data_IF_118239551248
#
_entry.id   IF_118239551248
#
_cell.length_a   1.000
_cell.length_b   1.000
_cell.length_c   1.000
_cell.angle_alpha   90.00
_cell.angle_beta   90.00
_cell.angle_gamma   90.00
#
_symmetry.space_group_name_H-M   'P 1'
#
loop_
_entity.id
_entity.type
_entity.pdbx_description
1 polymer ?
#
# COMPACT_ATOMS: atom_id res chain seq x y z
N UNK A 1 7.46 0.55 -18.89
CA UNK A 1 7.30 -0.87 -19.20
C UNK A 1 8.40 -2.09 -18.26
N UNK A 2 7.31 -2.41 -17.51
CA UNK A 2 8.18 -3.80 -16.98
C UNK A 2 8.79 -4.83 -17.61
N UNK A 3 10.04 -5.29 -17.40
CA UNK A 3 11.13 -5.77 -18.28
C UNK A 3 10.89 -7.40 -17.25
N UNK A 4 11.26 -8.42 -18.60
CA UNK A 4 11.04 -9.54 -17.66
C UNK A 4 10.13 -10.05 -16.88
N UNK A 5 8.94 -9.56 -17.53
CA UNK A 5 7.39 -9.90 -15.89
C UNK A 5 7.39 -9.20 -15.35
N UNK A 6 8.75 -8.15 -14.97
CA UNK A 6 8.98 -7.33 -13.06
C UNK A 6 7.54 -6.14 -12.84
N UNK A 7 7.30 -6.05 -12.26
CA UNK A 7 6.06 -4.82 -12.09
C UNK A 7 7.12 -3.90 -11.47
N UNK A 8 6.33 -2.20 -12.16
CA UNK A 8 7.37 -1.37 -11.06
C UNK A 8 6.68 -1.03 -9.64
N UNK A 9 5.75 -0.98 -9.43
CA UNK A 9 5.23 -1.36 -7.69
C UNK A 9 4.20 -2.72 -7.61
N UNK A 10 4.92 -3.00 -6.39
CA UNK A 10 4.64 -4.29 -5.88
C UNK A 10 3.90 -3.71 -5.06
N UNK A 11 2.39 -3.90 -4.65
CA UNK A 11 1.31 -3.83 -3.28
C UNK A 11 1.19 -4.96 -2.49
N UNK A 12 2.12 -4.47 -1.62
CA UNK A 12 1.42 -5.89 -0.37
C UNK A 12 0.70 -5.01 1.01
N UNK A 13 -1.04 -5.89 0.95
CA UNK A 13 -1.93 -5.32 1.57
C UNK A 13 -2.61 -6.47 2.57
N UNK A 14 -3.49 -6.28 3.04
CA UNK A 14 -3.81 -6.85 4.20
C UNK A 14 -5.55 -7.42 3.44
N UNK A 15 -6.35 -8.02 3.02
CA UNK A 15 -7.83 -8.46 2.76
C UNK A 15 -8.66 -8.75 3.90
N UNK A 16 -7.84 -9.09 4.96
CA UNK A 16 -8.28 -9.18 6.30
C UNK A 16 -9.40 -8.07 7.14
N UNK A 17 -8.53 -7.15 6.80
CA UNK A 17 -8.87 -5.64 7.34
C UNK A 17 -10.12 -5.15 6.20
N UNK A 18 -11.36 -4.99 6.66
CA UNK A 18 -12.12 -4.31 5.70
C UNK A 18 -12.28 -2.94 5.25
N UNK A 19 -11.32 -2.06 6.03
CA UNK A 19 -10.78 -0.67 5.56
C UNK A 19 -10.09 -1.11 4.80
N UNK A 20 -8.73 -1.71 4.74
CA UNK A 20 -7.63 -1.82 4.27
C UNK A 20 -8.10 -2.31 2.91
N UNK A 21 -9.05 -3.28 2.89
CA UNK A 21 -9.45 -3.91 1.25
C UNK A 21 -10.44 -2.58 0.79
N UNK A 22 -11.27 -2.37 0.97
CA UNK A 22 -11.91 -1.50 0.15
C UNK A 22 -11.28 -0.16 -0.12
N UNK A 23 -10.01 0.39 0.50
CA UNK A 23 -8.73 1.06 -0.09
C UNK A 23 -8.16 0.65 -1.31
N UNK A 24 -8.05 -0.71 -1.17
CA UNK A 24 -7.01 -1.03 -2.32
C UNK A 24 -8.15 -1.45 -3.51
N UNK A 25 -9.17 -1.58 -3.26
CA UNK A 25 -10.17 -2.27 -4.37
C UNK A 25 -10.29 -1.08 -4.86
N UNK A 26 -10.84 0.30 -4.55
CA UNK A 26 -11.01 1.21 -5.36
C UNK A 26 -9.31 2.23 -6.17
N UNK A 27 -7.94 1.87 -5.53
CA UNK A 27 -7.47 2.26 -6.06
C UNK A 27 -6.79 0.75 -7.33
N UNK A 28 -6.58 -0.12 -6.98
CA UNK A 28 -7.09 -1.35 -8.24
C UNK A 28 -8.03 -0.97 -9.37
N UNK A 29 -9.24 -0.53 -8.87
CA UNK A 29 -10.06 -0.02 -10.02
C UNK A 29 -9.52 1.02 -10.86
N UNK A 30 -9.25 2.14 -10.11
CA UNK A 30 -8.28 3.09 -11.01
C UNK A 30 -6.97 2.20 -12.07
N UNK A 31 -6.39 1.74 -11.33
CA UNK A 31 -5.28 1.15 -12.30
C UNK A 31 -6.01 0.29 -13.38
N UNK A 32 -6.58 -0.71 -13.09
CA UNK A 32 -7.59 -1.32 -13.73
C UNK A 32 -7.78 -0.81 -15.48
N UNK A 33 -8.50 0.39 -15.80
CA UNK A 33 -9.01 1.34 -16.13
C UNK A 33 -8.07 1.85 -17.03
N UNK A 34 -7.05 2.30 -16.74
CA UNK A 34 -5.55 2.60 -17.11
C UNK A 34 -4.66 1.84 -17.88
N UNK A 35 -3.56 2.15 -18.49
CA UNK A 35 -3.24 1.84 -19.48
C UNK A 35 -1.31 1.33 -18.32
N UNK A 36 -1.46 2.00 -17.04
CA UNK A 36 -0.76 1.16 -15.79
C UNK A 36 -1.02 0.22 -15.28
N UNK A 37 -2.29 -0.70 -15.84
CA UNK A 37 -2.62 -1.47 -14.78
C UNK A 37 -1.58 -2.70 -14.88
N UNK A 38 -0.93 -2.65 -15.90
CA UNK A 38 0.34 -3.85 -15.65
C UNK A 38 1.42 -3.31 -15.01
N UNK A 39 1.38 -2.23 -14.70
CA UNK A 39 2.70 -1.92 -14.16
C UNK A 39 2.84 -2.20 -12.50
N UNK A 40 1.53 -2.79 -11.71
CA UNK A 40 1.10 -2.88 -10.40
C UNK A 40 0.80 -4.51 -10.21
N UNK A 41 1.83 -4.73 -9.48
CA UNK A 41 1.75 -6.00 -8.99
C UNK A 41 0.94 -6.02 -7.30
N UNK A 42 -0.68 -6.56 -7.13
CA UNK A 42 -1.25 -6.75 -5.73
C UNK A 42 -0.92 -7.92 -5.09
N UNK A 43 -0.90 -7.83 -3.91
CA UNK A 43 -0.23 -9.08 -3.19
C UNK A 43 -1.08 -9.11 -2.05
N UNK A 44 -1.77 -10.35 -1.85
CA UNK A 44 -3.16 -10.02 -0.70
C UNK A 44 -2.11 -10.78 0.48
N UNK A 45 -1.42 -10.27 1.49
CA UNK A 45 -0.90 -11.13 2.22
C UNK A 45 -1.92 -11.99 3.07
N UNK A 46 -2.90 -11.83 3.06
CA UNK A 46 -4.22 -12.66 3.74
C UNK A 46 -4.59 -13.95 3.15
N UNK A 47 -3.75 -14.20 1.79
CA UNK A 47 -4.30 -15.38 0.71
C UNK A 47 -2.68 -15.49 0.50
N UNK A 48 -1.66 -14.83 0.70
CA UNK A 48 -0.27 -15.51 0.49
C UNK A 48 1.13 -14.85 1.18
N UNK A 49 0.76 -15.21 2.77
CA UNK A 49 1.90 -14.69 3.67
C UNK A 49 2.85 -15.15 3.40
N UNK A 50 3.01 -16.41 2.64
CA UNK A 50 4.48 -16.36 2.19
C UNK A 50 5.28 -15.47 1.30
N UNK A 51 4.70 -14.65 0.97
CA UNK A 51 5.46 -13.69 0.02
C UNK A 51 6.00 -12.73 0.64
N UNK A 52 5.94 -12.61 1.73
CA UNK A 52 6.89 -11.35 2.57
C UNK A 52 8.25 -12.44 3.18
N UNK A 53 8.38 -13.82 2.95
CA UNK A 53 9.46 -14.62 3.49
C UNK A 53 10.95 -13.74 2.81
N UNK A 54 10.86 -13.95 1.23
CA UNK A 54 11.99 -13.15 0.72
C UNK A 54 12.63 -11.85 1.24
N UNK A 55 11.21 -10.86 1.43
CA UNK A 55 11.94 -9.79 2.36
C UNK A 55 11.97 -9.35 3.24
N UNK A 56 11.87 -10.85 4.31
CA UNK A 56 12.03 -10.44 5.94
C UNK A 56 11.42 -9.82 6.74
N UNK A 57 9.75 -9.28 6.45
CA UNK A 57 9.08 -8.71 6.52
C UNK A 57 8.00 -9.79 7.75
N UNK A 58 7.88 -9.28 8.73
CA UNK A 58 6.82 -9.37 9.47
C UNK A 58 5.45 -9.47 8.93
N UNK A 59 5.14 -10.52 9.33
CA UNK A 59 3.14 -10.12 8.58
C UNK A 59 2.29 -9.24 9.39
N UNK A 60 3.08 -8.60 10.72
CA UNK A 60 2.02 -8.30 11.71
C UNK A 60 2.32 -6.66 10.69
N UNK A 61 3.64 -6.45 10.12
CA UNK A 61 3.98 -5.29 9.80
C UNK A 61 2.89 -4.52 8.88
N UNK A 62 2.73 -5.74 7.89
CA UNK A 62 2.43 -5.29 6.37
C UNK A 62 0.56 -5.20 6.96
N UNK A 63 -0.05 -5.95 8.14
CA UNK A 63 -1.23 -5.71 8.96
C UNK A 63 -1.54 -4.35 9.19
N UNK A 64 -0.15 -3.76 10.00
CA UNK A 64 -0.57 -2.50 10.31
C UNK A 64 -0.46 -1.02 9.48
N UNK A 65 0.76 -1.96 8.13
CA UNK A 65 0.81 -0.71 7.16
C UNK A 65 0.66 -1.07 5.86
N UNK A 66 0.30 -0.45 5.02
CA UNK A 66 0.53 -0.28 3.82
C UNK A 66 1.80 -0.43 3.19
N UNK A 67 2.50 -1.56 2.46
CA UNK A 67 3.76 -1.50 2.03
C UNK A 67 3.67 -1.66 0.54
N UNK A 68 4.85 -1.04 -0.25
CA UNK A 68 4.71 -1.19 -1.53
C UNK A 68 6.25 -0.56 -2.39
N UNK A 69 6.52 -1.55 -2.34
CA UNK A 69 7.82 -2.03 -2.85
C UNK A 69 7.87 -1.00 -4.65
N UNK A 70 9.40 -0.33 -4.61
CA UNK A 70 9.19 0.40 -5.85
C UNK A 70 10.58 0.27 -6.12
N UNK A 71 11.28 -0.10 -7.32
CA UNK A 71 12.67 -0.10 -7.95
C UNK A 71 13.47 -0.25 -6.63
N UNK A 72 13.40 -1.58 -5.97
CA UNK A 72 14.77 -2.08 -5.05
C UNK A 72 13.94 -1.05 -3.73
N UNK A 73 13.12 0.26 -3.50
CA UNK A 73 12.53 0.50 -2.37
C UNK A 73 11.38 -0.10 -1.92
N UNK A 74 11.57 0.18 -0.61
CA UNK A 74 10.14 -0.40 -0.35
C UNK A 74 9.79 1.20 1.01
N UNK A 75 8.32 1.49 0.35
CA UNK A 75 7.27 2.44 1.26
C UNK A 75 6.68 1.95 1.90
N UNK A 76 6.23 2.44 3.26
CA UNK A 76 5.48 1.78 4.33
C UNK A 76 4.68 3.15 5.02
N UNK A 77 3.52 3.10 4.91
CA UNK A 77 2.29 3.68 5.93
C UNK A 77 2.14 5.00 4.40
N UNK A 78 1.96 6.37 4.78
CA UNK A 78 2.06 7.10 3.94
C UNK A 78 2.55 7.46 3.09
N UNK A 79 3.80 7.00 3.15
CA UNK A 79 4.82 6.79 1.75
C UNK A 79 4.26 6.20 0.50
N UNK A 80 3.80 5.15 1.62
CA UNK A 80 3.12 4.21 0.34
C UNK A 80 2.19 4.22 -0.08
N UNK A 81 1.47 5.32 0.29
CA UNK A 81 -0.13 5.39 -0.25
C UNK A 81 0.49 6.48 -1.36
N UNK A 82 1.54 7.85 -1.18
CA UNK A 82 2.23 8.60 -1.57
C UNK A 82 2.62 7.93 -2.83
N UNK A 83 3.62 7.31 -2.74
CA UNK A 83 4.50 6.53 -3.72
C UNK A 83 3.16 5.52 -4.99
N UNK A 84 2.34 4.80 -4.50
CA UNK A 84 0.73 4.26 -5.17
C UNK A 84 0.26 5.67 -6.01
N UNK A 85 -0.44 7.01 -5.34
CA UNK A 85 -1.15 7.64 -5.95
C UNK A 85 -0.19 8.60 -7.05
N UNK A 86 1.16 8.53 -6.75
CA UNK A 86 1.85 9.21 -7.88
C UNK A 86 1.71 8.40 -9.08
N UNK A 87 1.29 7.27 -9.13
CA UNK A 87 1.43 5.94 -10.40
C UNK A 87 0.19 6.47 -10.85
N UNK A 88 -1.04 6.31 -9.61
CA UNK A 88 -2.64 6.09 -10.55
C UNK A 88 -3.03 7.31 -11.02
N UNK A 89 -3.79 6.94 -12.11
CA UNK A 89 -4.41 8.11 -13.34
C UNK A 89 -4.83 8.96 -12.11
N UNK A 90 -4.52 9.92 -12.44
CA UNK A 90 -5.30 11.46 -11.98
C UNK A 90 -5.43 11.56 -10.43
N UNK A 91 -4.58 10.89 -9.87
CA UNK A 91 -4.17 11.25 -8.95
C UNK A 91 -2.55 11.32 -8.07
N UNK A 92 -1.83 12.41 -9.14
CA UNK A 92 -0.69 12.51 -9.00
C UNK A 92 -0.36 14.39 -8.31
N UNK A 93 -1.52 15.03 -8.47
CA UNK A 93 -1.82 16.19 -7.45
C UNK A 93 -1.63 15.66 -5.89
N UNK A 94 -2.55 14.25 -5.54
CA UNK A 94 -2.76 13.91 -4.33
C UNK A 94 -0.83 13.75 -3.72
N UNK A 95 0.06 13.27 -4.65
CA UNK A 95 1.33 12.62 -4.55
C UNK A 95 1.87 14.02 -3.93
N UNK A 96 1.74 14.84 -5.08
CA UNK A 96 2.55 16.39 -4.86
C UNK A 96 2.05 17.01 -3.72
N UNK A 97 0.91 16.97 -3.05
CA UNK A 97 0.57 17.60 -1.84
C UNK A 97 0.64 17.13 -1.11
N UNK A 98 0.68 15.76 -0.89
CA UNK A 98 1.21 15.12 0.67
C UNK A 98 2.74 15.03 0.13
N UNK A 99 3.39 14.94 -0.86
CA UNK A 99 5.04 15.04 -0.95
C UNK A 99 5.82 16.31 0.08
N UNK A 100 5.09 17.30 0.15
CA UNK A 100 5.54 18.39 0.64
C UNK A 100 6.36 18.46 1.93
N UNK A 101 6.76 19.55 2.11
CA UNK A 101 8.02 19.36 3.58
C UNK A 101 7.57 19.17 4.67
N UNK A 102 6.17 20.11 4.74
CA UNK A 102 5.42 20.33 5.77
C UNK A 102 4.50 19.32 5.42
N UNK A 103 3.63 18.99 4.76
CA UNK A 103 2.54 18.12 4.95
C UNK A 103 3.09 16.34 4.98
N UNK A 104 4.03 16.14 4.11
CA UNK A 104 4.46 14.77 4.62
C UNK A 104 5.11 14.10 5.90
N UNK A 105 5.33 14.79 6.89
CA UNK A 105 5.51 14.77 8.35
C UNK A 105 3.99 14.52 9.11
N UNK A 106 2.90 15.18 8.83
CA UNK A 106 1.92 15.28 8.97
C UNK A 106 1.09 13.89 8.53
N UNK A 107 1.10 13.97 6.98
CA UNK A 107 0.21 12.76 6.65
C UNK A 107 0.79 11.70 7.29
N UNK A 108 2.17 11.18 7.61
CA UNK A 108 2.34 9.97 7.98
C UNK A 108 2.61 9.53 9.50
N UNK A 109 2.31 11.02 10.32
CA UNK A 109 1.59 11.04 12.04
C UNK A 109 0.41 10.50 11.53
N UNK A 110 -0.86 11.10 11.17
CA UNK A 110 -2.09 10.85 10.60
C UNK A 110 -2.31 9.71 10.44
N UNK A 111 -1.54 9.27 9.43
CA UNK A 111 -1.72 7.25 9.01
C UNK A 111 -0.88 6.33 10.12
N UNK A 112 -0.34 6.72 10.58
CA UNK A 112 0.40 6.03 11.79
C UNK A 112 -0.72 5.41 13.01
N UNK A 113 -1.27 7.09 13.34
CA UNK A 113 -2.56 6.96 14.26
C UNK A 113 -3.33 6.61 13.73
N UNK A 114 -4.02 6.48 12.77
CA UNK A 114 -5.00 6.13 11.90
C UNK A 114 -4.45 4.49 11.79
N UNK A 115 -3.52 4.04 11.53
CA UNK A 115 -3.01 2.63 11.69
C UNK A 115 -3.06 1.76 12.53
N UNK A 116 -2.78 2.48 13.50
CA UNK A 116 -2.59 1.92 14.86
C UNK A 116 -4.11 1.83 15.65
N UNK A 117 -5.14 2.62 15.35
CA UNK A 117 -6.49 2.18 15.54
C UNK A 117 -6.78 1.36 15.45
N UNK A 118 -6.89 1.56 13.78
CA UNK A 118 -7.49 0.40 12.81
C UNK A 118 -6.67 -1.17 13.22
N UNK A 119 -5.43 -1.56 13.08
CA UNK A 119 -4.77 -2.42 13.86
C UNK A 119 -5.77 -3.13 15.08
N UNK A 120 -5.27 -2.21 15.95
CA UNK A 120 -6.24 -2.76 17.22
C UNK A 120 -7.64 -3.43 17.28
N UNK A 121 -8.26 -2.44 16.44
CA UNK A 121 -9.73 -2.78 16.03
C UNK A 121 -9.87 -4.52 14.88
N UNK A 122 -8.99 -4.34 14.21
CA UNK A 122 -8.86 -5.32 13.60
C UNK A 122 -8.58 -6.81 14.58
N UNK A 123 -7.81 -6.44 15.48
CA UNK A 123 -6.73 -7.37 16.28
C UNK A 123 -8.16 -8.01 17.30
N UNK A 124 -8.52 -6.99 17.54
CA UNK A 124 -9.91 -7.41 18.93
C UNK A 124 -10.86 -7.45 17.93
N UNK A 125 -11.02 -8.17 16.91
CA UNK A 125 -12.60 -8.45 16.55
C UNK A 125 -12.02 -9.99 15.89
N UNK A 126 -10.53 -10.28 16.18
CA UNK A 126 -9.87 -11.47 15.84
C UNK A 126 -9.41 -11.57 14.18
N UNK A 127 -9.56 -10.76 13.53
CA UNK A 127 -9.64 -11.14 11.84
C UNK A 127 -8.32 -11.44 11.53
N UNK A 128 -6.96 -11.43 12.43
CA UNK A 128 -5.77 -11.96 12.48
C UNK A 128 -5.31 -12.38 13.56
#
# INVERSE_FOLDING_TARGET
>A
MPKNGQHDLKVYYNSACPVCKAGIERERGHFEQSSARDDVEWIDIASDPDALAPLGLDIDDVRHSLHVAQGGKMHVGADAFIALADKAPGQGWLARLFGLPVLRPLAQIAYNRFADLLFWWNKRKGRW
#
